data_IF_074558616290
#
_entry.id   IF_074558616290
#
_cell.length_a   1.000
_cell.length_b   1.000
_cell.length_c   1.000
_cell.angle_alpha   90.00
_cell.angle_beta   90.00
_cell.angle_gamma   90.00
#
_symmetry.space_group_name_H-M   'P 1'
#
loop_
_entity.id
_entity.type
_entity.pdbx_description
1 polymer ?
#
# COMPACT_ATOMS: atom_id res chain seq x y z
N UNK A 1 0.68 -19.16 -8.33
CA UNK A 1 2.57 -19.30 -8.41
C UNK A 1 3.40 -18.35 -9.54
N UNK A 2 2.94 -18.98 -11.18
CA UNK A 2 3.61 -18.75 -12.39
C UNK A 2 3.16 -16.91 -12.67
N UNK A 3 1.66 -16.48 -12.11
CA UNK A 3 1.87 -14.74 -12.46
C UNK A 3 2.05 -14.47 -11.22
N UNK A 4 2.53 -14.51 -10.36
CA UNK A 4 3.20 -13.13 -9.35
C UNK A 4 4.89 -13.43 -9.69
N UNK A 5 5.61 -14.59 -10.21
CA UNK A 5 6.90 -14.66 -10.58
C UNK A 5 6.80 -13.62 -12.02
N UNK A 6 6.02 -13.86 -12.57
CA UNK A 6 6.19 -12.99 -14.01
C UNK A 6 5.90 -11.12 -13.68
N UNK A 7 5.09 -10.81 -12.73
CA UNK A 7 5.28 -9.68 -12.40
C UNK A 7 6.17 -9.05 -10.99
N UNK A 8 6.55 -9.89 -10.87
CA UNK A 8 7.84 -9.32 -9.60
C UNK A 8 8.85 -9.27 -10.84
N UNK A 9 9.03 -9.86 -12.10
CA UNK A 9 9.81 -9.67 -12.86
C UNK A 9 9.78 -8.37 -13.55
N UNK A 10 8.59 -8.09 -14.03
CA UNK A 10 8.18 -6.34 -14.26
C UNK A 10 8.37 -5.82 -13.42
N UNK A 11 8.97 -5.65 -12.05
CA UNK A 11 9.28 -5.19 -11.30
C UNK A 11 10.49 -5.08 -11.10
N UNK A 12 11.42 -5.97 -11.16
CA UNK A 12 13.33 -6.19 -11.22
C UNK A 12 13.55 -5.14 -12.69
N UNK A 13 12.77 -5.48 -13.94
CA UNK A 13 13.10 -4.89 -14.99
C UNK A 13 12.67 -3.64 -15.13
N UNK A 14 12.04 -2.97 -14.14
CA UNK A 14 11.27 -1.24 -14.30
C UNK A 14 12.63 -0.80 -13.31
N UNK A 15 13.14 -2.22 -12.29
CA UNK A 15 14.76 -1.14 -11.67
C UNK A 15 15.61 -1.12 -12.12
N UNK A 16 16.19 -1.79 -12.71
CA UNK A 16 17.24 -1.55 -14.13
C UNK A 16 17.16 -0.62 -14.15
N UNK A 17 15.85 -0.30 -15.49
CA UNK A 17 15.64 0.83 -15.74
C UNK A 17 15.50 1.99 -15.62
N UNK A 18 14.78 1.76 -14.10
CA UNK A 18 14.95 2.86 -13.10
C UNK A 18 16.73 3.30 -12.85
N UNK A 19 17.33 2.27 -12.63
CA UNK A 19 18.77 3.04 -12.43
C UNK A 19 19.57 3.61 -13.64
N UNK A 20 19.12 2.88 -14.95
CA UNK A 20 19.76 3.07 -16.41
C UNK A 20 19.65 4.75 -16.57
N UNK A 21 18.34 5.20 -15.91
CA UNK A 21 17.80 6.44 -16.24
C UNK A 21 17.45 7.27 -14.84
N UNK A 22 18.71 7.21 -14.08
CA UNK A 22 18.78 8.30 -12.92
C UNK A 22 17.25 8.67 -12.17
N UNK A 23 16.57 7.42 -11.85
CA UNK A 23 15.18 7.32 -11.29
C UNK A 23 13.99 8.38 -12.14
N UNK A 24 14.46 8.43 -13.45
CA UNK A 24 13.27 9.04 -14.39
C UNK A 24 12.10 7.70 -14.79
N UNK A 25 11.79 6.92 -13.84
CA UNK A 25 11.05 5.90 -13.86
C UNK A 25 10.01 5.83 -12.88
N UNK A 26 8.76 5.15 -13.21
CA UNK A 26 7.89 5.04 -11.84
C UNK A 26 8.59 3.99 -10.34
N UNK A 27 7.98 4.00 -9.88
CA UNK A 27 8.00 3.47 -8.06
C UNK A 27 7.32 2.42 -8.82
N UNK A 28 7.76 1.32 -7.97
CA UNK A 28 6.93 -0.20 -7.85
C UNK A 28 6.01 -0.08 -7.87
N UNK A 29 4.78 -1.04 -8.41
CA UNK A 29 3.19 -1.38 -7.87
C UNK A 29 2.59 -2.72 -7.73
N UNK A 30 1.42 -2.38 -7.63
CA UNK A 30 0.39 -3.25 -7.27
C UNK A 30 0.73 -4.63 -8.13
N UNK A 31 0.52 -5.99 -7.52
CA UNK A 31 0.48 -7.58 -8.55
C UNK A 31 -1.27 -7.76 -8.27
N UNK A 32 -1.15 -8.58 -9.37
CA UNK A 32 -2.41 -9.03 -9.31
C UNK A 32 -2.70 -10.00 -8.25
N UNK A 33 -3.70 -9.91 -7.58
CA UNK A 33 -4.20 -10.70 -6.20
C UNK A 33 -5.79 -11.04 -6.59
N UNK A 34 -6.42 -12.43 -5.61
CA UNK A 34 -7.67 -12.37 -5.84
C UNK A 34 -7.92 -13.45 -4.58
N UNK A 35 -8.70 -12.68 -3.69
CA UNK A 35 -9.30 -13.03 -2.11
C UNK A 35 -10.91 -13.52 -2.71
N UNK A 36 -11.57 -14.44 -1.32
CA UNK A 36 -12.94 -15.31 -1.81
C UNK A 36 -13.26 -15.84 -0.91
N UNK A 37 -14.96 -15.98 -0.08
CA UNK A 37 -15.64 -16.68 0.77
C UNK A 37 -15.95 -17.94 -0.02
N UNK A 38 -15.70 -18.85 0.60
CA UNK A 38 -16.81 -20.03 0.37
C UNK A 38 -17.44 -20.88 1.20
N UNK A 39 -18.49 -21.50 0.77
CA UNK A 39 -19.60 -21.94 2.05
C UNK A 39 -20.93 -22.23 1.28
N UNK A 40 -21.50 -23.01 1.79
CA UNK A 40 -23.44 -22.20 1.34
C UNK A 40 -23.61 -21.18 1.87
N UNK A 41 -25.32 -21.01 1.24
CA UNK A 41 -25.33 -19.50 0.63
C UNK A 41 -26.65 -19.47 1.68
N UNK A 42 -27.76 -18.66 1.93
CA UNK A 42 -28.59 -18.50 2.58
C UNK A 42 -29.51 -19.74 2.28
N UNK A 43 -29.90 -20.02 1.36
CA UNK A 43 -30.89 -20.92 0.72
C UNK A 43 -30.34 -22.50 0.82
N UNK A 44 -28.77 -22.87 1.47
CA UNK A 44 -28.14 -23.87 1.80
C UNK A 44 -27.61 -24.52 0.24
N UNK A 45 -27.33 -23.64 -0.62
CA UNK A 45 -26.46 -24.10 -1.94
C UNK A 45 -25.31 -23.94 -1.72
N UNK A 46 -23.97 -24.66 -2.33
CA UNK A 46 -22.86 -23.95 -2.80
C UNK A 46 -22.92 -22.69 -3.05
N UNK A 47 -21.22 -21.88 -2.69
CA UNK A 47 -20.94 -21.23 -3.35
C UNK A 47 -19.71 -20.69 -3.53
N UNK A 48 -18.78 -20.42 -4.60
CA UNK A 48 -17.46 -19.62 -4.31
C UNK A 48 -17.86 -18.08 -4.97
N UNK A 49 -17.06 -16.89 -4.08
CA UNK A 49 -17.21 -15.57 -4.47
C UNK A 49 -15.86 -15.38 -4.50
N UNK A 50 -15.33 -14.86 -5.94
CA UNK A 50 -13.60 -14.52 -6.15
C UNK A 50 -13.81 -13.02 -6.16
N UNK A 51 -12.92 -12.41 -5.79
CA UNK A 51 -12.61 -10.79 -6.36
C UNK A 51 -11.23 -10.50 -6.32
N UNK A 52 -10.82 -9.85 -7.25
CA UNK A 52 -9.30 -9.19 -7.38
C UNK A 52 -9.91 -7.91 -7.34
N UNK A 53 -9.72 -7.37 -6.46
CA UNK A 53 -9.54 -5.99 -5.50
C UNK A 53 -7.90 -5.52 -6.13
N UNK A 54 -7.36 -4.62 -7.43
CA UNK A 54 -6.52 -3.57 -7.72
C UNK A 54 -5.73 -3.40 -6.41
N UNK A 55 -4.72 -2.26 -6.57
CA UNK A 55 -4.01 -1.77 -5.60
C UNK A 55 -3.45 0.14 -5.59
N UNK A 56 -2.75 0.32 -5.09
CA UNK A 56 -1.59 1.44 -5.70
C UNK A 56 -0.70 1.27 -6.92
N UNK A 57 -0.58 2.39 -7.59
CA UNK A 57 0.51 2.38 -8.28
C UNK A 57 1.31 3.70 -8.51
N UNK A 58 2.85 2.86 -8.55
CA UNK A 58 3.43 3.80 -8.32
C UNK A 58 4.29 5.19 -8.66
N UNK A 59 4.39 5.81 -8.00
CA UNK A 59 4.56 7.29 -7.93
C UNK A 59 5.84 7.51 -8.82
N UNK A 60 5.23 8.75 -10.18
CA UNK A 60 5.83 8.78 -11.11
C UNK A 60 6.79 9.77 -10.87
N UNK A 61 8.16 9.79 -11.70
CA UNK A 61 8.74 11.15 -11.74
C UNK A 61 8.40 12.50 -12.15
N UNK A 62 6.78 12.53 -12.32
CA UNK A 62 6.29 13.76 -12.94
C UNK A 62 4.94 14.01 -12.40
N UNK A 63 4.23 12.85 -11.74
CA UNK A 63 3.13 12.52 -11.18
C UNK A 63 3.06 12.01 -10.01
N UNK A 64 1.88 11.64 -9.06
CA UNK A 64 1.59 10.86 -8.10
C UNK A 64 1.01 9.74 -8.85
N UNK A 65 1.33 8.26 -7.86
CA UNK A 65 0.77 7.28 -8.65
C UNK A 65 -0.98 7.03 -8.59
N UNK A 66 -1.67 6.19 -8.84
CA UNK A 66 -3.27 6.07 -9.26
C UNK A 66 -3.48 5.21 -8.27
N UNK A 67 -4.45 5.59 -7.56
CA UNK A 67 -5.25 5.14 -6.37
C UNK A 67 -6.02 4.10 -7.35
N UNK A 68 -6.00 2.77 -6.87
CA UNK A 68 -6.87 1.72 -6.86
C UNK A 68 -6.58 0.80 -8.57
N UNK A 69 -6.05 0.94 -8.95
CA UNK A 69 -5.62 0.35 -10.60
C UNK A 69 -5.69 -0.87 -10.25
N UNK A 70 -6.39 -1.40 -11.72
CA UNK A 70 -6.05 -2.61 -11.47
C UNK A 70 -5.31 -3.20 -13.17
N UNK A 71 -4.37 -4.13 -12.77
CA UNK A 71 -3.36 -4.26 -14.00
C UNK A 71 -3.58 -5.14 -14.88
N UNK A 72 -4.71 -5.88 -14.84
CA UNK A 72 -5.57 -6.82 -15.92
C UNK A 72 -6.47 -5.70 -16.07
N UNK A 73 -6.21 -5.94 -17.93
CA UNK A 73 -7.14 -4.65 -18.50
C UNK A 73 -8.53 -4.91 -18.57
N UNK A 74 -9.76 -4.23 -18.81
CA UNK A 74 -10.76 -4.39 -18.14
C UNK A 74 -10.87 -5.23 -17.50
N UNK A 75 -10.35 -5.30 -15.81
CA UNK A 75 -10.41 -5.64 -14.45
C UNK A 75 -11.33 -4.55 -14.14
N UNK A 76 -12.59 -4.58 -12.98
CA UNK A 76 -13.58 -3.71 -12.60
C UNK A 76 -13.49 -4.79 -10.81
N UNK A 77 -13.68 -4.08 -10.37
CA UNK A 77 -13.93 -3.88 -8.59
C UNK A 77 -15.84 -5.00 -8.68
N UNK A 78 -15.69 -5.78 -7.87
CA UNK A 78 -17.56 -6.22 -7.91
C UNK A 78 -18.59 -4.83 -7.18
N UNK A 79 -19.57 -4.54 -8.12
CA UNK A 79 -20.47 -3.47 -6.88
C UNK A 79 -20.97 -4.40 -5.90
N UNK A 80 -21.28 -3.45 -5.13
CA UNK A 80 -21.37 -3.70 -3.64
C UNK A 80 -22.69 -4.53 -3.54
N UNK A 81 -23.87 -3.83 -4.20
CA UNK A 81 -24.97 -4.28 -4.21
C UNK A 81 -24.96 -5.80 -4.78
N UNK A 82 -24.43 -6.16 -6.08
CA UNK A 82 -24.24 -7.25 -6.21
C UNK A 82 -24.03 -8.18 -5.92
N UNK A 83 -22.42 -7.98 -4.80
CA UNK A 83 -22.05 -8.78 -3.89
C UNK A 83 -23.06 -9.10 -2.95
N UNK A 84 -23.77 -8.17 -1.79
CA UNK A 84 -24.49 -8.56 -1.07
C UNK A 84 -25.64 -9.34 -1.48
N UNK A 85 -26.49 -8.89 -2.95
CA UNK A 85 -27.28 -9.66 -3.36
C UNK A 85 -27.54 -11.07 -3.66
N UNK A 86 -25.97 -11.57 -4.23
CA UNK A 86 -26.02 -13.14 -4.42
C UNK A 86 -25.13 -13.71 -3.60
N UNK A 87 -24.15 -13.66 -2.36
CA UNK A 87 -23.57 -14.03 -1.38
C UNK A 87 -23.64 -13.51 0.66
N UNK A 88 -23.77 -14.55 1.18
CA UNK A 88 -24.39 -14.30 2.34
C UNK A 88 -23.75 -13.42 3.66
N UNK A 89 -23.02 -12.18 2.64
CA UNK A 89 -22.18 -11.44 3.41
C UNK A 89 -22.60 -9.83 3.19
N UNK A 90 -22.18 -8.79 4.39
CA UNK A 90 -22.34 -7.74 3.80
C UNK A 90 -21.00 -6.73 3.82
N UNK A 91 -20.97 -6.14 3.45
CA UNK A 91 -19.71 -4.86 2.49
C UNK A 91 -20.39 -3.73 3.57
N UNK A 92 -19.20 -3.57 4.75
CA UNK A 92 -19.52 -2.63 6.34
C UNK A 92 -18.34 -1.44 5.17
N UNK A 93 -17.10 -1.84 4.28
CA UNK A 93 -16.30 -0.33 4.03
C UNK A 93 -16.05 -0.83 2.64
N UNK A 94 -15.95 0.14 1.59
CA UNK A 94 -14.94 -0.25 0.43
C UNK A 94 -14.64 1.35 0.53
N UNK A 95 -13.23 1.07 0.67
CA UNK A 95 -12.68 2.59 0.41
C UNK A 95 -11.50 2.62 0.01
N UNK A 96 -10.82 3.83 0.16
CA UNK A 96 -8.98 3.53 0.07
C UNK A 96 -8.75 3.09 1.24
N UNK A 97 -7.52 2.82 1.24
CA UNK A 97 -6.53 2.35 2.57
C UNK A 97 -5.66 3.60 2.65
N UNK A 98 -6.06 4.33 3.38
CA UNK A 98 -5.27 5.33 4.06
C UNK A 98 -4.04 5.36 4.29
N UNK A 99 -3.18 6.37 4.03
CA UNK A 99 -1.37 6.20 4.34
C UNK A 99 -1.11 4.81 3.83
N UNK A 100 -1.48 4.03 3.02
CA UNK A 100 -0.68 2.78 2.28
C UNK A 100 0.09 3.20 0.88
N UNK A 101 -0.02 3.79 -0.01
CA UNK A 101 0.83 4.66 -0.62
C UNK A 101 1.78 4.76 -0.19
N UNK A 102 3.38 4.91 -0.48
CA UNK A 102 4.54 4.96 -0.26
C UNK A 102 4.86 6.33 -0.02
N UNK A 103 5.40 7.24 0.49
CA UNK A 103 5.81 8.87 0.56
C UNK A 103 6.70 9.22 0.03
N UNK A 104 6.43 10.30 -0.97
CA UNK A 104 7.32 10.79 -1.84
C UNK A 104 6.76 12.03 -2.53
N UNK A 105 7.64 13.29 -3.24
CA UNK A 105 7.77 14.31 -3.46
C UNK A 105 6.23 13.93 -4.50
N UNK A 106 6.23 12.77 -5.47
CA UNK A 106 5.06 11.64 -5.61
C UNK A 106 5.01 10.68 -4.96
N UNK A 107 3.48 10.63 -4.18
CA UNK A 107 3.31 10.00 -3.59
C UNK A 107 2.69 8.28 -4.81
N UNK A 108 2.95 7.40 -3.88
CA UNK A 108 2.57 6.08 -4.67
C UNK A 108 1.13 6.12 -4.27
N UNK A 109 0.24 5.33 -5.45
CA UNK A 109 -0.97 5.44 -5.12
C UNK A 109 -2.15 4.74 -3.96
N UNK A 110 -2.58 4.85 -3.32
CA UNK A 110 -3.77 4.05 -2.31
C UNK A 110 -4.00 2.67 -3.11
N UNK A 111 -4.13 1.73 -1.87
CA UNK A 111 -4.79 0.76 -1.93
C UNK A 111 -6.28 0.40 -1.98
N UNK A 112 -7.12 -0.29 -1.69
CA UNK A 112 -8.51 -0.42 -1.52
C UNK A 112 -8.09 -1.34 0.39
N UNK A 113 -9.38 -0.28 1.29
CA UNK A 113 -9.55 -1.09 2.44
C UNK A 113 -10.90 -1.62 2.02
N UNK A 114 -11.19 -2.90 2.12
CA UNK A 114 -12.64 -3.98 2.18
C UNK A 114 -12.84 -4.62 3.54
N UNK A 115 -14.18 -4.32 4.32
CA UNK A 115 -14.92 -4.76 5.14
C UNK A 115 -15.81 -6.10 4.87
N UNK A 116 -16.02 -6.81 5.33
CA UNK A 116 -16.76 -7.84 4.92
C UNK A 116 -17.23 -8.48 6.28
N UNK A 117 -18.80 -8.38 6.28
CA UNK A 117 -19.02 -8.94 7.71
C UNK A 117 -20.03 -10.16 7.29
N UNK A 118 -19.28 -11.35 7.42
CA UNK A 118 -20.03 -12.79 7.18
C UNK A 118 -21.15 -12.96 7.60
N UNK A 119 -22.43 -13.58 7.39
CA UNK A 119 -23.81 -13.78 7.84
C UNK A 119 -23.77 -15.14 8.46
N UNK A 120 -23.12 -16.18 7.47
CA UNK A 120 -23.23 -17.57 7.87
C UNK A 120 -21.82 -17.90 8.19
N UNK A 121 -21.43 -18.85 8.53
CA UNK A 121 -20.22 -19.49 8.55
C UNK A 121 -19.47 -19.66 7.33
N UNK A 122 -18.08 -19.47 7.04
CA UNK A 122 -17.71 -19.74 5.56
C UNK A 122 -16.31 -20.03 5.76
N UNK A 123 -15.65 -20.32 4.79
CA UNK A 123 -14.09 -20.36 4.81
C UNK A 123 -13.59 -19.33 3.56
N UNK A 124 -12.97 -18.42 4.32
CA UNK A 124 -11.97 -17.02 4.01
C UNK A 124 -10.52 -17.92 2.89
N UNK A 125 -10.38 -17.52 1.69
CA UNK A 125 -9.06 -17.69 1.10
C UNK A 125 -8.43 -16.49 0.41
N UNK A 126 -7.52 -16.59 0.32
CA UNK A 126 -6.47 -15.87 0.06
C UNK A 126 -5.03 -16.13 -0.90
N UNK A 127 -5.30 -16.13 -2.11
CA UNK A 127 -3.84 -15.93 -2.96
C UNK A 127 -3.41 -14.57 -3.32
N UNK A 128 -2.52 -13.89 -2.41
CA UNK A 128 -1.73 -12.77 -2.71
C UNK A 128 -0.51 -12.57 -2.38
N UNK A 129 -0.20 -11.72 -3.01
CA UNK A 129 1.56 -11.12 -3.26
C UNK A 129 2.04 -10.04 -2.12
N UNK A 130 2.63 -9.48 -1.75
CA UNK A 130 3.30 -8.24 -1.32
C UNK A 130 3.07 -8.11 -0.09
N UNK A 131 2.87 -9.33 1.03
CA UNK A 131 2.46 -8.96 2.33
C UNK A 131 3.89 -9.01 3.10
N UNK A 132 4.50 -9.70 2.44
CA UNK A 132 6.37 -9.37 3.34
C UNK A 132 6.99 -7.84 2.33
N UNK A 133 7.45 -8.29 1.53
CA UNK A 133 7.49 -6.84 0.37
C UNK A 133 7.08 -5.99 -0.51
N UNK A 134 6.29 -5.03 0.47
CA UNK A 134 5.71 -4.25 -0.24
C UNK A 134 6.63 -3.35 -1.64
N UNK A 135 5.77 -2.51 -2.08
CA UNK A 135 5.61 -2.34 -3.66
C UNK A 135 7.27 -1.39 -3.19
N UNK A 136 8.53 -1.45 -3.63
CA UNK A 136 9.91 -0.25 -3.42
C UNK A 136 9.50 1.11 -3.52
N UNK A 137 10.12 1.82 -3.15
CA UNK A 137 9.73 3.31 -3.33
C UNK A 137 10.99 3.59 -4.03
N UNK A 138 11.40 4.61 -4.42
CA UNK A 138 12.82 5.03 -5.68
C UNK A 138 13.12 6.93 -5.45
N UNK A 139 14.43 6.67 -5.59
CA UNK A 139 14.87 8.29 -5.85
C UNK A 139 14.58 9.02 -4.55
N UNK A 140 14.50 8.25 -3.11
CA UNK A 140 14.21 8.73 -2.07
C UNK A 140 12.75 8.68 -1.22
N UNK A 141 11.86 8.19 -2.61
CA UNK A 141 10.92 8.00 -2.27
C UNK A 141 11.00 6.50 -1.27
N UNK A 142 9.86 6.21 -0.42
CA UNK A 142 9.57 5.60 0.16
C UNK A 142 8.71 4.28 -0.12
N UNK A 143 9.11 2.67 0.62
CA UNK A 143 8.16 1.67 0.19
C UNK A 143 6.25 1.61 0.51
N UNK A 144 5.76 1.62 -0.52
CA UNK A 144 3.85 0.94 0.03
C UNK A 144 3.96 0.37 1.37
N UNK A 145 2.60 0.37 1.88
CA UNK A 145 1.93 -0.53 2.74
C UNK A 145 1.94 -1.91 2.23
N UNK A 146 2.77 -2.64 3.00
CA UNK A 146 2.05 -3.96 2.58
C UNK A 146 0.75 -4.94 2.32
N UNK A 147 0.31 -5.97 1.65
CA UNK A 147 -0.96 -6.40 1.74
C UNK A 147 -1.21 -7.32 2.81
N UNK A 148 -2.73 -7.05 3.48
CA UNK A 148 -2.77 -7.70 4.72
C UNK A 148 -4.43 -7.90 5.22
N UNK A 149 -4.79 -8.93 5.54
CA UNK A 149 -5.84 -9.73 5.69
C UNK A 149 -6.12 -9.55 7.09
N UNK A 150 -7.55 -9.48 7.60
CA UNK A 150 -7.21 -9.95 9.35
C UNK A 150 -8.51 -10.30 9.58
N UNK A 151 -8.76 -11.03 9.98
CA UNK A 151 -10.13 -12.17 10.52
C UNK A 151 -10.71 -11.63 11.70
N UNK A 152 -11.82 -10.92 11.89
CA UNK A 152 -12.58 -10.80 13.35
C UNK A 152 -11.69 -8.91 13.85
N UNK A 153 -11.60 -8.33 12.59
CA UNK A 153 -11.21 -7.18 12.91
C UNK A 153 -11.77 -6.16 14.17
N UNK A 154 -11.33 -6.02 15.21
CA UNK A 154 -11.66 -5.57 16.86
C UNK A 154 -12.41 -6.33 18.11
N UNK A 155 -12.57 -7.67 17.05
CA UNK A 155 -13.64 -8.58 17.80
C UNK A 155 -12.29 -9.78 18.58
N UNK A 156 -13.17 -10.57 19.55
CA UNK A 156 -12.47 -11.35 20.26
C UNK A 156 -11.28 -12.16 19.85
N UNK A 157 -11.54 -12.68 18.74
CA UNK A 157 -10.72 -13.78 17.46
C UNK A 157 -9.62 -13.06 16.59
N UNK A 158 -9.52 -11.95 16.69
CA UNK A 158 -8.74 -11.06 15.81
C UNK A 158 -7.62 -11.68 15.59
N UNK A 159 -7.16 -11.87 14.31
CA UNK A 159 -5.93 -12.81 13.75
C UNK A 159 -5.46 -12.00 12.21
N UNK A 160 -4.52 -12.06 12.53
CA UNK A 160 -3.93 -11.91 11.06
C UNK A 160 -3.45 -12.74 10.05
N UNK A 161 -3.93 -12.95 8.82
CA UNK A 161 -3.77 -14.28 8.00
C UNK A 161 -3.07 -14.65 6.78
N UNK A 162 -1.76 -15.50 6.84
CA UNK A 162 -1.57 -15.27 5.78
C UNK A 162 -2.07 -15.23 4.25
N UNK A 163 -0.92 -14.50 3.54
CA UNK A 163 -1.50 -13.52 1.85
C UNK A 163 -1.38 -15.35 1.40
N UNK A 164 -1.47 -16.13 1.28
CA UNK A 164 -1.52 -17.83 0.88
C UNK A 164 -2.03 -18.62 1.43
N UNK A 165 -3.24 -18.71 1.36
CA UNK A 165 -4.20 -19.59 2.45
C UNK A 165 -5.27 -19.97 1.47
N UNK A 166 -6.06 -20.97 2.48
CA UNK A 166 -7.12 -21.50 1.73
C UNK A 166 -7.90 -21.97 2.94
N UNK A 167 -9.33 -22.37 2.63
CA UNK A 167 -10.21 -23.10 3.74
C UNK A 167 -9.63 -22.40 5.70
N UNK A 168 -10.06 -20.92 5.47
CA UNK A 168 -9.30 -20.29 6.61
C UNK A 168 -10.93 -20.21 7.34
N UNK A 169 -11.06 -20.69 8.54
CA UNK A 169 -12.85 -20.90 9.04
C UNK A 169 -12.94 -19.25 9.51
N UNK A 170 -14.04 -18.92 9.02
CA UNK A 170 -14.92 -17.32 9.14
C UNK A 170 -16.38 -18.49 9.72
N UNK A 171 -16.58 -17.33 11.27
CA UNK A 171 -17.72 -17.83 11.54
C UNK A 171 -18.85 -16.33 11.19
N UNK A 172 -20.21 -16.74 11.42
CA UNK A 172 -20.93 -15.42 11.38
C UNK A 172 -20.78 -14.59 11.97
N UNK A 173 -20.70 -13.29 11.35
CA UNK A 173 -20.97 -12.12 12.46
C UNK A 173 -19.43 -11.40 12.32
N UNK A 174 -18.23 -12.39 12.14
CA UNK A 174 -16.89 -12.10 11.92
C UNK A 174 -16.54 -11.01 11.09
N UNK A 175 -15.82 -9.89 10.64
CA UNK A 175 -15.83 -9.06 9.74
C UNK A 175 -14.24 -9.74 9.10
N UNK A 176 -13.85 -9.64 7.36
CA UNK A 176 -12.97 -10.04 7.25
C UNK A 176 -12.24 -8.18 6.53
N UNK A 177 -11.21 -8.43 7.28
CA UNK A 177 -10.52 -6.89 6.63
C UNK A 177 -9.56 -7.19 5.59
N UNK A 178 -9.54 -6.65 4.59
CA UNK A 178 -8.67 -6.90 3.58
C UNK A 178 -8.45 -5.44 3.21
N UNK A 179 -6.31 -5.17 3.37
CA UNK A 179 -6.26 -4.13 2.66
C UNK A 179 -5.32 -4.24 1.76
N UNK A 180 -5.37 -3.83 0.96
CA UNK A 180 -4.75 -3.91 -0.49
C UNK A 180 -3.34 -3.10 -0.24
N UNK A 181 -2.31 -3.49 -1.27
CA UNK A 181 -0.86 -2.53 -1.16
C UNK A 181 -1.32 -1.47 -1.52
N UNK A 182 -0.55 -0.38 -1.14
CA UNK A 182 -0.36 0.79 -1.70
C UNK A 182 1.23 0.81 -2.70
N UNK A 183 0.94 1.67 -4.05
CA UNK A 183 2.30 1.86 -4.66
C UNK A 183 3.57 2.52 -3.90
N UNK A 184 5.27 2.39 -4.59
CA UNK A 184 5.71 2.82 -3.76
C UNK A 184 5.87 4.34 -4.24
N UNK A 185 6.42 5.38 -3.26
CA UNK A 185 6.96 6.45 -3.37
C UNK A 185 7.96 7.05 -4.59
N UNK A 186 8.08 7.99 -5.10
CA UNK A 186 8.83 8.60 -5.65
C UNK A 186 9.67 10.16 -5.26
N UNK A 187 11.10 10.54 -5.17
CA UNK A 187 10.90 11.07 -4.65
C UNK A 187 11.59 11.54 -2.98
N UNK A 188 12.09 12.17 -2.93
CA UNK A 188 12.23 12.67 -1.09
C UNK A 188 10.76 13.49 -0.88
N UNK A 189 9.84 12.40 -0.01
CA UNK A 189 8.85 13.03 0.81
C UNK A 189 8.60 14.43 1.21
N UNK A 190 9.82 14.75 1.67
CA UNK A 190 10.04 16.49 2.35
C UNK A 190 10.01 17.27 1.35
N UNK A 191 9.98 16.93 0.06
CA UNK A 191 10.01 17.75 -0.95
C UNK A 191 8.57 18.14 -1.70
N UNK A 192 7.26 17.33 -0.88
CA UNK A 192 6.53 17.44 -1.74
C UNK A 192 5.82 19.10 -1.20
N UNK A 193 5.08 19.66 -1.77
CA UNK A 193 4.22 21.00 -1.00
C UNK A 193 3.04 20.23 -0.36
N UNK A 194 3.28 21.98 0.35
CA UNK A 194 2.42 21.55 1.30
C UNK A 194 0.75 21.57 0.97
N UNK A 195 0.74 22.69 -0.08
CA UNK A 195 -0.89 22.23 -0.44
C UNK A 195 -1.11 20.81 -1.02
N UNK A 196 -0.14 20.45 -1.59
CA UNK A 196 -0.70 19.21 -1.91
C UNK A 196 -0.65 17.84 -0.75
N UNK A 197 -0.04 18.13 0.35
CA UNK A 197 -0.37 17.28 1.62
C UNK A 197 -1.66 17.86 2.40
N UNK A 198 -1.56 18.92 2.11
CA UNK A 198 -3.23 19.53 2.71
C UNK A 198 -4.17 18.57 1.85
N UNK A 199 -4.41 18.55 0.41
CA UNK A 199 -5.12 18.51 -0.10
C UNK A 199 -5.28 16.73 -0.42
N UNK A 200 -4.15 15.91 0.49
CA UNK A 200 -4.08 14.60 0.32
C UNK A 200 -4.89 13.99 1.96
N UNK A 201 -4.86 14.90 3.05
CA UNK A 201 -5.09 15.09 4.04
C UNK A 201 -6.65 15.01 3.60
N UNK A 202 -7.24 15.91 3.23
CA UNK A 202 -8.55 16.36 2.64
C UNK A 202 -9.24 15.42 2.30
N UNK A 203 -8.60 14.60 1.06
CA UNK A 203 -9.08 13.26 0.22
C UNK A 203 -8.75 12.29 1.17
N UNK A 204 -8.37 12.05 2.43
CA UNK A 204 -8.10 10.77 3.29
C UNK A 204 -7.43 9.89 2.60
N UNK A 205 -6.26 10.74 1.58
CA UNK A 205 -4.93 9.39 1.21
C UNK A 205 -3.73 9.25 2.26
N UNK A 206 -3.76 10.46 2.66
CA UNK A 206 -2.77 10.43 3.69
C UNK A 206 -3.45 11.23 5.23
N UNK A 207 -3.24 10.65 6.00
CA UNK A 207 -3.59 10.42 7.56
C UNK A 207 -3.37 12.42 8.15
N UNK A 208 -3.34 12.86 8.87
CA UNK A 208 -2.89 14.15 9.77
C UNK A 208 -1.55 13.59 10.68
N UNK A 209 -1.60 12.00 11.14
CA UNK A 209 -0.27 11.62 11.69
C UNK A 209 0.66 11.35 10.03
N UNK A 210 0.73 10.38 9.10
CA UNK A 210 0.81 10.39 8.09
C UNK A 210 1.69 11.77 7.62
N UNK A 211 0.65 12.79 7.77
CA UNK A 211 1.36 14.26 6.84
C UNK A 211 2.64 14.96 8.00
N UNK A 212 2.65 14.21 9.03
CA UNK A 212 3.20 15.15 10.67
C UNK A 212 4.52 13.87 10.12
N UNK A 213 4.62 12.49 10.21
CA UNK A 213 6.06 11.85 10.31
C UNK A 213 6.10 11.35 9.28
N UNK A 214 5.23 11.42 7.73
CA UNK A 214 5.96 10.91 6.71
C UNK A 214 7.01 12.34 5.93
N UNK A 215 5.63 13.48 5.53
CA UNK A 215 5.94 14.69 5.16
C UNK A 215 6.35 15.88 5.57
N UNK A 216 6.47 15.77 7.03
CA UNK A 216 7.00 16.95 8.10
C UNK A 216 6.00 18.32 7.99
N UNK A 217 4.75 17.70 7.66
CA UNK A 217 3.71 18.80 7.52
C UNK A 217 2.89 18.62 8.32
N UNK A 218 2.42 19.66 9.60
CA UNK A 218 1.56 19.97 10.22
C UNK A 218 0.74 20.38 9.88
N UNK A 219 -0.96 20.31 10.33
CA UNK A 219 -1.77 20.61 9.80
C UNK A 219 -3.16 20.56 10.82
N UNK A 220 -4.25 21.25 10.29
CA UNK A 220 -5.23 21.91 11.33
C UNK A 220 -6.53 22.05 10.69
N UNK A 221 -7.39 22.30 11.22
CA UNK A 221 -8.82 22.28 10.89
C UNK A 221 -9.56 23.50 11.22
N UNK A 222 -9.64 24.40 9.71
CA UNK A 222 -10.86 25.12 10.03
C UNK A 222 -11.83 24.72 9.01
N UNK A 223 -13.02 24.51 9.94
CA UNK A 223 -14.58 24.25 9.67
C UNK A 223 -13.99 23.06 8.60
N UNK A 224 -14.70 22.43 7.50
CA UNK A 224 -13.81 21.85 6.44
C UNK A 224 -13.15 21.52 5.79
N UNK A 225 -11.58 22.38 5.90
CA UNK A 225 -11.04 22.89 5.41
C UNK A 225 -9.74 22.53 5.91
N UNK A 226 -8.75 21.66 5.38
CA UNK A 226 -7.67 21.38 6.09
C UNK A 226 -6.53 22.48 5.74
N UNK A 227 -5.82 23.24 6.50
CA UNK A 227 -5.14 23.93 6.82
C UNK A 227 -3.82 23.43 7.17
N UNK A 228 -2.46 24.47 6.85
CA UNK A 228 -1.64 23.97 6.95
C UNK A 228 -0.40 25.25 7.91
N UNK A 229 -0.05 24.67 9.13
CA UNK A 229 1.15 25.52 9.41
C UNK A 229 2.24 25.68 9.02
N UNK A 230 2.92 26.55 8.48
CA UNK A 230 3.74 26.45 7.46
C UNK A 230 5.07 26.45 8.47
N UNK A 231 4.76 27.58 9.86
CA UNK A 231 6.28 27.68 10.68
C UNK A 231 6.79 26.44 10.85
N UNK A 232 5.85 25.54 11.76
CA UNK A 232 5.29 24.52 12.37
C UNK A 232 5.89 23.41 11.55
N UNK A 233 5.50 23.28 10.33
CA UNK A 233 6.01 22.51 8.87
C UNK A 233 7.23 22.43 8.83
N UNK A 234 7.95 23.87 8.40
CA UNK A 234 8.96 24.01 8.13
C UNK A 234 10.41 23.65 9.45
N UNK A 235 10.05 23.66 10.86
CA UNK A 235 10.37 23.23 11.81
C UNK A 235 10.33 21.79 12.19
N UNK A 236 9.13 21.36 11.38
CA UNK A 236 9.02 19.53 11.69
C UNK A 236 10.42 19.25 10.17
N UNK A 237 10.36 19.61 9.05
CA UNK A 237 11.11 19.16 8.11
C UNK A 237 12.46 19.21 8.24
N UNK A 238 12.82 20.47 9.55
CA UNK A 238 14.31 20.68 9.64
C UNK A 238 14.64 19.74 10.32
N UNK A 239 14.08 19.75 11.46
CA UNK A 239 13.95 18.28 12.56
C UNK A 239 14.15 16.70 11.79
N UNK A 240 13.22 16.62 10.89
CA UNK A 240 13.45 15.19 10.32
C UNK A 240 14.88 15.01 9.42
N UNK A 241 15.05 16.48 8.44
CA UNK A 241 16.55 16.36 7.81
C UNK A 241 17.28 16.08 9.05
N UNK A 242 17.83 16.81 10.04
CA UNK A 242 18.75 16.81 10.71
C UNK A 242 18.74 15.15 11.44
N UNK A 243 17.32 14.28 11.65
CA UNK A 243 17.54 13.06 11.90
C UNK A 243 18.27 12.13 11.33
N UNK A 244 17.82 12.26 9.52
CA UNK A 244 18.47 11.33 8.68
C UNK A 244 19.74 11.77 8.32
N UNK A 245 20.40 12.80 9.13
CA UNK A 245 21.93 13.60 8.47
C UNK A 245 22.61 12.26 10.03
N UNK A 246 21.76 12.35 10.82
CA UNK A 246 22.71 11.91 12.11
C UNK A 246 22.82 10.26 12.32
N UNK A 247 21.76 9.71 11.26
CA UNK A 247 21.34 8.43 10.97
C UNK A 247 22.25 8.04 10.11
N UNK A 248 22.67 8.31 8.82
CA UNK A 248 23.39 8.47 8.14
C UNK A 248 25.13 8.26 7.58
N UNK A 249 25.46 7.70 8.22
CA UNK A 249 27.19 7.70 8.04
C UNK A 249 26.95 7.93 6.18
N UNK A 250 27.62 8.79 5.74
CA UNK A 250 27.94 9.96 4.59
C UNK A 250 28.85 8.88 3.20
N UNK A 251 27.94 8.39 2.44
CA UNK A 251 28.23 8.12 1.10
C UNK A 251 27.82 7.27 0.01
N UNK A 252 26.31 6.82 0.42
CA UNK A 252 25.88 6.04 -0.26
C UNK A 252 24.14 5.92 -0.21
N UNK A 253 23.70 6.92 -1.19
CA UNK A 253 21.97 7.25 -1.42
C UNK A 253 21.32 5.96 -1.50
N UNK A 254 20.39 5.31 -0.56
CA UNK A 254 19.73 4.29 -0.80
C UNK A 254 18.59 4.69 -1.83
N UNK A 255 18.67 4.27 -3.04
CA UNK A 255 17.82 4.39 -4.28
C UNK A 255 16.55 3.55 -4.04
N UNK A 256 16.49 2.50 -3.88
CA UNK A 256 15.35 1.48 -3.45
C UNK A 256 15.09 1.67 -2.22
N UNK A 257 13.85 2.30 -1.52
CA UNK A 257 13.45 1.89 -0.27
C UNK A 257 12.71 0.29 -0.04
N UNK A 258 13.29 -0.91 0.06
CA UNK A 258 12.06 -1.70 0.08
C UNK A 258 11.17 -2.32 0.86
N UNK A 259 11.04 -1.08 2.24
CA UNK A 259 10.38 -0.74 3.38
C UNK A 259 11.11 -2.35 4.11
N UNK A 260 10.09 -2.18 5.71
CA UNK A 260 10.84 -3.13 6.75
C UNK A 260 10.67 -4.33 6.16
N UNK A 261 9.52 -5.04 5.61
CA UNK A 261 9.86 -6.36 5.43
C UNK A 261 11.28 -7.02 4.56
N UNK A 262 11.80 -6.06 3.99
CA UNK A 262 13.22 -6.62 3.62
C UNK A 262 14.01 -7.20 4.76
N UNK A 263 14.27 -6.35 5.59
CA UNK A 263 14.99 -6.45 6.81
C UNK A 263 15.04 -8.11 7.52
N UNK A 264 13.01 -8.33 7.88
CA UNK A 264 13.24 -9.44 8.16
C UNK A 264 13.34 -10.66 7.17
N UNK A 265 13.53 -10.66 6.08
CA UNK A 265 14.04 -11.39 4.59
C UNK A 265 15.57 -11.71 4.66
N UNK A 266 16.09 -10.14 4.91
CA UNK A 266 17.87 -10.36 4.65
C UNK A 266 18.54 -10.47 6.03
N UNK A 267 17.55 -11.05 6.96
CA UNK A 267 18.40 -11.11 8.50
C UNK A 267 18.90 -10.06 8.94
N UNK A 268 18.05 -9.04 8.75
CA UNK A 268 18.14 -7.36 9.85
C UNK A 268 18.99 -6.72 8.79
N UNK A 269 19.34 -6.92 7.54
CA UNK A 269 20.06 -6.00 6.34
C UNK A 269 19.09 -4.79 6.18
N UNK A 270 19.33 -3.77 5.81
CA UNK A 270 18.21 -2.77 5.76
C UNK A 270 18.07 -2.42 4.26
N UNK A 271 18.84 -2.63 3.21
CA UNK A 271 19.28 -2.75 1.85
C UNK A 271 20.24 -3.36 1.13
N UNK A 272 19.82 -4.28 -0.09
CA UNK A 272 20.56 -4.92 -0.88
C UNK A 272 21.78 -4.19 -1.38
N UNK A 273 23.05 -4.42 -1.60
CA UNK A 273 24.07 -4.05 -2.33
C UNK A 273 23.55 -3.03 -3.38
N UNK A 274 22.95 -3.64 -4.03
CA UNK A 274 22.24 -3.27 -5.88
C UNK A 274 20.85 -2.29 -5.69
N UNK A 275 20.72 -2.12 -4.08
CA UNK A 275 19.80 -0.83 -3.86
C UNK A 275 20.46 0.31 -3.65
N UNK A 276 21.92 0.61 -3.74
CA UNK A 276 23.07 1.86 -3.76
C UNK A 276 22.57 2.51 -5.28
N UNK A 277 23.16 3.53 -5.44
CA UNK A 277 23.29 3.92 -6.70
C UNK A 277 25.60 4.17 -6.32
N UNK A 278 25.72 3.72 -6.97
CA UNK A 278 27.32 3.34 -7.23
C UNK A 278 27.50 4.80 -7.59
N UNK A 279 29.18 5.20 -7.21
CA UNK A 279 29.57 6.63 -7.53
C UNK A 279 29.42 6.53 -9.31
N UNK A 280 28.82 8.18 -9.41
CA UNK A 280 28.57 8.34 -10.82
C UNK A 280 29.58 7.78 -11.92
N UNK A 281 29.49 7.06 -12.83
CA UNK A 281 30.08 6.28 -14.06
C UNK A 281 31.34 8.00 -13.98
N UNK A 282 32.49 8.01 -13.92
CA UNK A 282 33.67 8.77 -14.62
C UNK A 282 33.44 8.61 -16.29
#
# INVERSE_FOLDING_TARGET
>A
ARTFVILRLLGVLAGALAKAVEGRMPADQETIRYTGVYGDDLAGSPYLMREVLGGGSGGRYYADGEDTIHVVPDSRNLPTEFSEGRFPFVVERLGLATDSGGPGRYRGGCGYQKHIRMLKDAHFMSIADRSILACWGVNGGKAGRSFQVTIDLGGPDERVVDALVDAEPVRAGQVISIRTTGGGGWGDPLARPYDEVARDVAWGKVSVAGAYEDYGVVTGREGYDVVVDVAASDERRAELRRSRDATTSSEQRVFFDRGPGYARLSGGAAFAEVDLLGPPPT
#
